data_IF_503692848690
#
_entry.id   IF_503692848690
#
_cell.length_a   1.000
_cell.length_b   1.000
_cell.length_c   1.000
_cell.angle_alpha   90.00
_cell.angle_beta   90.00
_cell.angle_gamma   90.00
#
_symmetry.space_group_name_H-M   'P 1'
#
loop_
_entity.id
_entity.type
_entity.pdbx_description
1 polymer ?
#
# COMPACT_ATOMS: atom_id res chain seq x y z
N UNK A 1 11.86 11.29 -15.39
CA UNK A 1 11.40 11.61 -14.14
C UNK A 1 9.69 12.10 -13.79
N UNK A 2 9.04 11.21 -13.24
CA UNK A 2 7.61 11.42 -12.64
C UNK A 2 6.75 12.33 -12.67
N UNK A 3 6.17 13.08 -13.32
CA UNK A 3 5.58 14.78 -13.19
C UNK A 3 4.69 14.26 -12.11
N UNK A 4 3.83 13.00 -11.54
CA UNK A 4 3.07 13.16 -10.77
C UNK A 4 3.88 12.75 -9.18
N UNK A 5 5.30 12.24 -8.88
CA UNK A 5 6.01 12.67 -8.02
C UNK A 5 6.26 14.04 -7.50
N UNK A 6 6.66 14.80 -8.67
CA UNK A 6 6.81 16.41 -8.47
C UNK A 6 5.50 17.11 -7.66
N UNK A 7 4.73 16.53 -8.05
CA UNK A 7 3.00 17.08 -7.93
C UNK A 7 2.85 17.00 -6.37
N UNK A 8 3.31 15.86 -5.92
CA UNK A 8 3.19 15.28 -4.55
C UNK A 8 3.54 15.76 -3.82
N UNK A 9 5.44 16.08 -3.87
CA UNK A 9 6.78 16.51 -3.60
C UNK A 9 5.91 18.14 -3.47
N UNK A 10 5.48 18.90 -4.23
CA UNK A 10 5.44 20.25 -3.95
C UNK A 10 4.24 19.99 -2.84
N UNK A 11 2.79 18.92 -2.96
CA UNK A 11 2.09 19.27 -2.28
C UNK A 11 2.00 18.69 -0.58
N UNK A 12 2.93 17.39 -0.40
CA UNK A 12 3.46 17.50 0.74
C UNK A 12 4.45 18.89 1.72
N UNK A 13 5.26 19.16 0.90
CA UNK A 13 5.82 20.35 1.28
C UNK A 13 4.38 22.07 1.29
N UNK A 14 3.66 22.12 0.81
CA UNK A 14 2.60 23.17 0.84
C UNK A 14 1.60 22.62 1.83
N UNK A 15 1.18 21.86 2.06
CA UNK A 15 -0.13 21.19 3.22
C UNK A 15 0.80 20.44 4.26
N UNK A 16 0.51 20.93 4.99
CA UNK A 16 1.18 20.56 6.58
C UNK A 16 0.60 19.02 7.17
N UNK A 17 -0.98 18.88 6.98
CA UNK A 17 -1.45 17.91 7.35
C UNK A 17 -1.97 16.74 6.36
N UNK A 18 -1.15 17.46 4.87
CA UNK A 18 -1.32 15.96 4.21
C UNK A 18 0.12 14.88 4.46
N UNK A 19 -0.31 13.64 3.96
CA UNK A 19 0.47 12.27 3.86
C UNK A 19 1.03 12.35 5.30
N UNK A 20 -0.13 12.22 6.45
CA UNK A 20 0.07 11.97 7.88
C UNK A 20 -0.23 10.48 8.37
N UNK A 21 -0.59 9.73 7.20
CA UNK A 21 -1.15 8.10 7.35
C UNK A 21 -2.17 7.86 8.12
N UNK A 22 -2.93 8.94 8.24
CA UNK A 22 -4.16 8.99 9.27
C UNK A 22 -5.10 7.83 8.39
N UNK A 23 -5.26 7.59 7.53
CA UNK A 23 -5.90 6.15 6.77
C UNK A 23 -5.88 4.71 7.35
N UNK A 24 -4.38 5.13 7.42
CA UNK A 24 -3.70 3.61 7.86
C UNK A 24 -4.87 2.96 9.01
N UNK A 25 -5.28 3.81 9.92
CA UNK A 25 -6.25 3.49 11.43
C UNK A 25 -7.36 2.50 10.60
N UNK A 26 -8.17 2.75 9.53
CA UNK A 26 -8.79 1.75 9.27
C UNK A 26 -8.94 1.06 8.56
N UNK A 27 -7.49 0.72 8.19
CA UNK A 27 -7.13 -0.62 7.92
C UNK A 27 -6.24 -1.72 8.96
N UNK A 28 -6.22 -1.09 10.12
CA UNK A 28 -5.48 -1.64 11.58
C UNK A 28 -5.91 -3.13 11.66
N UNK A 29 -7.43 -3.52 11.55
CA UNK A 29 -7.63 -4.54 11.78
C UNK A 29 -7.11 -6.01 10.90
N UNK A 30 -7.37 -5.53 9.71
CA UNK A 30 -6.81 -6.26 8.19
C UNK A 30 -5.64 -6.41 8.68
N UNK A 31 -4.92 -5.40 9.00
CA UNK A 31 -3.29 -5.67 8.85
C UNK A 31 -2.74 -6.44 10.15
N UNK A 32 -3.33 -5.58 11.27
CA UNK A 32 -3.43 -7.09 12.59
C UNK A 32 -3.50 -8.33 12.30
N UNK A 33 -4.28 -8.87 11.60
CA UNK A 33 -5.14 -10.12 11.30
C UNK A 33 -3.81 -10.82 10.29
N UNK A 34 -3.52 -10.11 9.42
CA UNK A 34 -2.25 -10.80 8.50
C UNK A 34 -1.15 -10.56 8.86
N UNK A 35 -0.33 -9.81 10.25
CA UNK A 35 0.70 -9.90 11.02
C UNK A 35 0.87 -11.28 11.55
N UNK A 36 -0.06 -10.98 12.35
CA UNK A 36 -0.37 -12.17 13.24
C UNK A 36 -0.37 -13.53 12.46
N UNK A 37 -1.28 -13.40 11.48
CA UNK A 37 -1.26 -15.13 10.95
C UNK A 37 -0.54 -15.33 10.55
N UNK A 38 0.23 -14.84 9.46
CA UNK A 38 2.02 -14.73 8.86
C UNK A 38 2.85 -14.61 9.36
N UNK A 39 2.49 -14.69 10.90
CA UNK A 39 3.98 -13.99 11.58
C UNK A 39 5.07 -13.10 11.34
N UNK A 40 4.54 -12.26 10.54
CA UNK A 40 5.62 -11.46 9.80
C UNK A 40 6.64 -10.63 10.93
N UNK A 41 7.81 -10.09 10.63
CA UNK A 41 8.45 -9.55 11.94
C UNK A 41 9.30 -8.80 10.43
N UNK A 42 8.90 -8.18 9.53
CA UNK A 42 9.64 -7.47 8.94
C UNK A 42 8.79 -7.05 8.33
N UNK A 43 8.48 -5.54 8.21
CA UNK A 43 7.23 -4.35 6.98
C UNK A 43 7.76 -3.70 5.96
N UNK A 44 7.30 -3.22 5.50
CA UNK A 44 7.34 -2.15 4.64
C UNK A 44 6.04 -1.63 3.99
N UNK A 45 6.36 -0.41 4.23
CA UNK A 45 5.16 0.90 4.44
C UNK A 45 5.31 1.38 3.02
N UNK A 46 4.84 1.06 2.42
CA UNK A 46 5.10 1.66 0.40
C UNK A 46 4.19 2.25 0.29
N UNK A 47 4.61 3.90 0.44
CA UNK A 47 3.73 5.18 0.18
C UNK A 47 3.17 5.71 1.67
N UNK A 48 4.47 5.29 2.33
CA UNK A 48 4.40 6.03 3.98
C UNK A 48 3.70 7.34 4.25
N UNK A 49 3.59 8.50 2.91
CA UNK A 49 3.77 9.57 3.39
C UNK A 49 5.11 10.18 4.61
N UNK A 50 4.45 10.61 5.53
CA UNK A 50 6.05 11.47 6.15
C UNK A 50 5.94 10.41 7.54
N UNK A 51 5.08 9.37 7.42
CA UNK A 51 5.49 8.34 8.73
C UNK A 51 4.99 8.67 10.21
N UNK A 52 4.41 10.11 10.18
CA UNK A 52 4.20 10.73 11.44
C UNK A 52 2.95 9.49 12.64
N UNK A 53 2.04 8.58 11.40
CA UNK A 53 1.66 7.73 12.24
C UNK A 53 1.69 6.94 13.32
N UNK A 54 3.00 6.38 12.83
CA UNK A 54 3.93 5.73 13.82
C UNK A 54 4.55 6.08 14.69
N UNK A 55 4.72 7.34 14.81
CA UNK A 55 5.20 8.12 16.10
C UNK A 55 4.18 7.85 17.04
N UNK A 56 2.71 8.71 16.83
CA UNK A 56 1.53 8.77 17.90
C UNK A 56 1.14 7.66 17.70
N UNK A 57 1.28 6.74 17.45
CA UNK A 57 -0.15 5.50 17.56
C UNK A 57 0.59 4.20 18.33
N UNK A 58 0.58 3.15 19.24
CA UNK A 58 1.29 2.10 19.43
C UNK A 58 0.74 1.11 18.48
N UNK A 59 1.39 0.60 17.87
CA UNK A 59 0.50 -0.57 16.66
C UNK A 59 0.58 -1.66 17.28
N UNK A 60 1.45 -1.82 18.36
CA UNK A 60 2.14 -3.50 18.48
C UNK A 60 2.87 -3.85 17.37
N UNK A 61 2.86 -3.85 16.46
CA UNK A 61 3.46 -3.82 15.12
C UNK A 61 5.21 -4.24 14.61
N UNK A 62 5.39 -5.04 13.91
CA UNK A 62 7.17 -4.39 13.58
C UNK A 62 7.32 -3.36 13.34
N UNK A 63 8.06 -2.50 13.63
CA UNK A 63 8.38 -1.20 12.76
C UNK A 63 8.75 -1.11 11.62
N UNK A 64 7.88 -0.63 10.74
CA UNK A 64 7.89 -0.63 9.35
C UNK A 64 9.16 0.03 8.95
N UNK A 65 9.85 -0.18 7.73
CA UNK A 65 10.44 0.26 6.75
C UNK A 65 9.36 1.46 6.31
N UNK A 66 10.08 2.62 5.94
CA UNK A 66 9.33 3.51 5.25
C UNK A 66 9.51 4.08 4.04
N UNK A 67 8.77 4.45 3.24
CA UNK A 67 9.28 4.69 1.37
C UNK A 67 7.92 5.35 1.06
N UNK A 68 8.57 6.30 0.35
CA UNK A 68 7.90 6.97 -0.19
C UNK A 68 8.57 7.98 -0.97
N UNK A 69 8.36 8.02 -2.21
CA UNK A 69 9.23 9.00 -3.28
C UNK A 69 8.88 10.22 -3.08
N UNK A 70 7.90 11.13 -2.26
CA UNK A 70 7.76 12.24 -2.60
C UNK A 70 8.35 12.95 -1.13
N UNK A 71 8.59 11.93 -0.17
CA UNK A 71 9.38 12.44 0.46
C UNK A 71 10.34 12.19 1.18
N UNK A 72 11.75 13.27 1.01
CA UNK A 72 12.94 13.16 0.73
C UNK A 72 13.62 12.42 2.28
N UNK A 73 13.19 12.04 3.13
CA UNK A 73 13.73 11.20 4.41
C UNK A 73 13.38 9.77 4.15
N UNK A 74 12.94 9.11 3.49
CA UNK A 74 12.14 7.90 2.57
C UNK A 74 12.38 8.20 1.09
N UNK A 75 12.92 8.78 0.10
CA UNK A 75 12.51 8.62 -1.03
C UNK A 75 13.42 7.65 -1.96
N UNK A 76 14.10 6.69 -0.81
CA UNK A 76 14.91 5.64 -1.20
C UNK A 76 13.97 4.39 -0.87
N UNK A 77 13.56 3.79 -2.09
CA UNK A 77 13.04 2.06 -2.39
C UNK A 77 13.92 1.37 -1.77
N UNK A 78 13.48 0.39 -0.61
CA UNK A 78 14.66 -0.15 -0.11
C UNK A 78 14.32 -1.42 -0.89
N UNK A 79 15.77 -2.26 -0.57
CA UNK A 79 15.75 -3.81 -1.20
C UNK A 79 14.91 -4.81 -0.39
N UNK A 80 14.40 -5.22 -1.17
CA UNK A 80 13.87 -6.61 -0.26
C UNK A 80 14.45 -8.01 0.28
N UNK A 81 13.87 -8.78 0.57
CA UNK A 81 12.01 -8.70 0.75
C UNK A 81 11.82 -8.59 2.04
N UNK A 82 10.55 -7.88 2.21
CA UNK A 82 10.01 -8.06 3.82
C UNK A 82 9.18 -8.96 3.59
N UNK A 83 8.55 -9.33 4.93
CA UNK A 83 7.44 -10.43 5.71
C UNK A 83 6.41 -9.82 4.80
N UNK A 84 5.88 -8.58 5.14
CA UNK A 84 4.66 -8.30 4.33
C UNK A 84 5.14 -6.77 3.69
N UNK A 85 3.91 -6.17 3.07
CA UNK A 85 4.16 -4.86 2.27
C UNK A 85 2.63 -4.25 1.97
N UNK A 86 2.72 -3.14 2.65
CA UNK A 86 1.35 -2.57 2.98
C UNK A 86 1.58 -1.32 1.92
N UNK A 87 0.13 -1.10 1.23
CA UNK A 87 0.31 -0.12 1.01
C UNK A 87 -1.31 0.87 0.45
N UNK A 88 -1.29 1.55 1.28
CA UNK A 88 -3.03 2.10 1.95
C UNK A 88 -2.74 4.13 1.23
N UNK A 89 -3.67 4.48 0.52
CA UNK A 89 -4.18 5.53 0.25
C UNK A 89 -3.01 5.76 -1.11
N UNK A 90 -2.29 5.72 -1.92
CA UNK A 90 -1.36 5.65 -2.55
C UNK A 90 -1.92 4.87 -3.90
N UNK A 91 -2.24 3.86 -4.10
CA UNK A 91 -2.47 3.46 -5.38
C UNK A 91 -3.75 4.25 -6.19
N UNK A 92 -4.64 4.70 -6.06
CA UNK A 92 -5.58 6.08 -6.12
C UNK A 92 -4.42 7.10 -7.08
N UNK A 93 -3.60 7.04 -6.22
CA UNK A 93 -2.57 8.57 -6.66
C UNK A 93 -1.73 8.14 -8.00
N UNK A 94 -1.50 7.21 -8.55
CA UNK A 94 -0.89 6.68 -9.46
C UNK A 94 -1.32 7.03 -10.91
N UNK A 95 -0.84 7.51 -11.42
CA UNK A 95 -1.32 7.61 -13.19
C UNK A 95 -1.53 6.29 -13.51
N UNK A 96 -2.51 6.01 -14.37
CA UNK A 96 -2.97 4.01 -14.79
C UNK A 96 -1.96 3.66 -15.38
N UNK A 97 -1.04 4.42 -16.56
CA UNK A 97 0.01 3.70 -17.01
C UNK A 97 1.36 3.60 -16.21
N UNK A 98 1.27 3.76 -15.16
CA UNK A 98 2.39 3.18 -14.22
C UNK A 98 2.13 2.53 -13.28
N UNK A 99 0.70 1.46 -13.09
CA UNK A 99 0.37 1.31 -11.90
C UNK A 99 1.32 -0.20 -11.88
N UNK A 100 1.41 -0.93 -13.07
CA UNK A 100 2.10 -2.20 -13.67
C UNK A 100 3.72 -1.68 -12.95
N UNK A 101 4.88 -0.66 -13.09
CA UNK A 101 5.70 -0.86 -12.71
C UNK A 101 5.49 -0.61 -11.06
N UNK A 102 4.70 0.00 -10.58
CA UNK A 102 4.44 0.13 -9.36
C UNK A 102 3.71 -1.21 -8.61
N UNK A 103 3.17 -2.24 -9.38
CA UNK A 103 2.86 -3.59 -8.89
C UNK A 103 4.07 -4.60 -8.57
N UNK A 104 5.44 -4.28 -9.47
CA UNK A 104 6.10 -4.86 -9.80
C UNK A 104 6.88 -4.64 -8.39
N UNK A 105 6.88 -2.84 -8.53
CA UNK A 105 8.25 -2.50 -7.27
C UNK A 105 7.44 -3.30 -6.11
N UNK A 106 6.31 -3.23 -5.57
CA UNK A 106 5.40 -3.83 -4.35
C UNK A 106 5.61 -5.02 -4.30
N UNK A 107 5.35 -6.00 -5.34
CA UNK A 107 5.40 -7.74 -4.73
C UNK A 107 6.57 -8.06 -5.18
N UNK A 108 7.46 -7.74 -6.12
CA UNK A 108 8.97 -7.97 -5.77
C UNK A 108 9.46 -7.96 -4.55
N UNK A 109 8.91 -7.29 -3.46
CA UNK A 109 9.54 -6.71 -2.45
C UNK A 109 8.98 -7.95 -1.05
N UNK A 110 8.19 -8.21 -1.45
CA UNK A 110 6.73 -8.70 -0.54
C UNK A 110 7.13 -10.72 -0.55
N UNK A 111 6.91 -11.19 -0.13
CA UNK A 111 7.69 -13.12 0.59
C UNK A 111 6.60 -13.62 1.33
N UNK A 112 5.57 -13.11 2.18
CA UNK A 112 4.47 -13.32 2.58
C UNK A 112 3.30 -13.14 2.45
N UNK A 113 3.10 -11.45 2.66
CA UNK A 113 1.61 -10.77 1.89
C UNK A 113 2.01 -9.30 1.66
N UNK A 114 1.00 -8.99 1.00
CA UNK A 114 0.63 -7.94 0.26
C UNK A 114 -0.70 -7.28 0.44
N UNK A 115 -1.00 -6.14 1.42
CA UNK A 115 -2.18 -5.40 1.81
C UNK A 115 -2.17 -4.06 1.33
N UNK A 116 -3.19 -4.16 0.31
CA UNK A 116 -3.86 -2.99 -0.58
C UNK A 116 -4.69 -2.48 -0.03
N UNK A 117 -4.85 -1.16 0.48
CA UNK A 117 -5.99 -0.39 0.91
C UNK A 117 -6.24 0.99 -0.19
N UNK A 118 -7.24 1.05 -1.31
CA UNK A 118 -7.57 1.83 -2.12
C UNK A 118 -8.75 2.74 -2.10
N UNK A 119 -8.40 3.75 -1.95
CA UNK A 119 -9.84 5.04 -2.09
C UNK A 119 -10.28 5.02 -3.17
N UNK A 120 -11.77 4.35 -3.60
CA UNK A 120 -12.40 5.32 -4.95
C UNK A 120 -12.97 5.67 -5.06
N UNK A 121 -12.70 6.73 -4.29
CA UNK A 121 -13.54 8.52 -3.92
C UNK A 121 -13.12 9.22 -4.82
N UNK A 122 -13.49 10.64 -4.59
CA UNK A 122 -12.63 11.94 -5.13
C UNK A 122 -12.43 12.34 -3.66
N UNK A 123 -10.73 12.68 -4.06
CA UNK A 123 -10.26 13.12 -2.96
C UNK A 123 -10.65 14.56 -2.97
N UNK A 124 -10.27 15.28 -1.49
CA UNK A 124 -10.62 16.42 -1.29
C UNK A 124 -9.02 17.01 -1.89
N UNK A 125 -8.05 16.79 -2.07
CA UNK A 125 -7.28 17.35 -2.59
C UNK A 125 -7.20 17.54 -4.15
N UNK A 126 -6.42 18.90 -4.75
CA UNK A 126 -6.40 19.28 -6.17
C UNK A 126 -4.92 19.48 -6.66
N UNK A 127 -4.64 18.96 -7.55
CA UNK A 127 -2.96 18.86 -8.21
C UNK A 127 -2.94 20.45 -8.88
N UNK A 128 -1.89 21.00 -9.38
CA UNK A 128 -1.55 22.17 -9.64
C UNK A 128 -2.39 22.67 -10.92
N UNK A 129 -2.61 21.41 -11.95
CA UNK A 129 -3.09 21.62 -12.98
C UNK A 129 -4.77 21.60 -12.95
N UNK A 130 -5.36 21.38 -11.56
CA UNK A 130 -6.74 21.19 -11.37
C UNK A 130 -7.26 19.73 -11.56
N UNK A 131 -6.70 18.77 -11.60
CA UNK A 131 -7.01 17.43 -11.67
C UNK A 131 -6.98 17.27 -10.56
N UNK A 132 -7.97 16.55 -10.30
CA UNK A 132 -8.50 15.39 -8.87
C UNK A 132 -7.15 14.57 -8.30
N UNK A 133 -6.61 14.56 -7.16
CA UNK A 133 -5.58 13.63 -6.47
C UNK A 133 -5.77 12.15 -6.55
N UNK A 134 -7.00 11.55 -6.43
CA UNK A 134 -7.21 10.32 -7.01
C UNK A 134 -7.44 10.36 -8.63
N UNK A 135 -6.04 9.95 -8.96
CA UNK A 135 -6.36 10.27 -10.52
C UNK A 135 -6.99 9.06 -11.29
N UNK A 136 -7.00 7.59 -10.39
CA UNK A 136 -7.01 6.38 -10.46
C UNK A 136 -7.72 5.38 -10.15
N UNK A 137 -9.46 6.10 -10.17
CA UNK A 137 -10.34 5.88 -9.65
C UNK A 137 -10.87 4.35 -9.74
N UNK A 138 -10.69 2.95 -9.43
CA UNK A 138 -11.52 1.75 -10.12
C UNK A 138 -12.06 1.09 -8.74
N UNK A 139 -12.83 -0.22 -9.56
CA UNK A 139 -13.81 -0.91 -8.13
C UNK A 139 -11.98 -1.86 -8.56
N UNK A 140 -12.85 -2.65 -7.38
CA UNK A 140 -11.88 -3.62 -6.67
C UNK A 140 -11.29 -4.68 -7.31
N UNK A 141 -12.18 -5.08 -8.91
CA UNK A 141 -12.19 -6.31 -9.27
C UNK A 141 -11.36 -5.90 -10.47
N UNK A 142 -11.09 -4.19 -10.79
CA UNK A 142 -9.62 -3.98 -11.83
C UNK A 142 -8.85 -3.92 -10.95
N UNK A 143 -8.56 -3.93 -9.98
CA UNK A 143 -7.36 -3.69 -9.24
C UNK A 143 -6.46 -5.53 -8.81
N UNK A 144 -7.57 -6.40 -8.81
CA UNK A 144 -7.30 -7.81 -8.99
C UNK A 144 -6.74 -8.19 -10.35
N UNK A 145 -7.30 -7.27 -11.30
CA UNK A 145 -6.70 -8.03 -12.93
C UNK A 145 -5.23 -7.20 -12.78
N UNK A 146 -5.36 -6.04 -12.23
CA UNK A 146 -3.94 -5.77 -12.26
C UNK A 146 -2.56 -6.46 -11.92
N UNK A 147 -2.77 -7.12 -10.52
CA UNK A 147 -2.28 -7.83 -10.00
C UNK A 147 -2.07 -9.32 -10.11
N UNK A 148 -2.88 -9.50 -11.24
CA UNK A 148 -2.67 -10.99 -11.55
C UNK A 148 -2.13 -10.77 -12.91
N UNK A 149 -2.13 -9.40 -13.68
CA UNK A 149 -1.47 -9.57 -14.76
C UNK A 149 0.16 -8.81 -14.83
N UNK A 150 0.19 -8.35 -13.77
CA UNK A 150 1.49 -7.39 -13.14
C UNK A 150 2.53 -7.51 -11.75
N UNK A 151 1.73 -8.46 -11.09
CA UNK A 151 2.97 -9.01 -10.07
C UNK A 151 3.89 -10.47 -10.33
N UNK A 152 5.26 -10.38 -10.47
CA UNK A 152 6.55 -11.16 -10.76
C UNK A 152 5.87 -11.95 -10.08
N UNK A 153 5.24 -12.36 -8.97
CA UNK A 153 5.19 -13.43 -8.56
C UNK A 153 3.39 -13.67 -7.35
N UNK A 154 3.31 -14.55 -7.36
CA UNK A 154 2.10 -14.72 -6.60
C UNK A 154 2.49 -14.79 -5.00
N UNK A 155 1.74 -14.01 -4.46
CA UNK A 155 2.25 -13.80 -2.87
C UNK A 155 0.27 -13.61 -2.39
N UNK A 156 0.00 -13.84 -1.44
CA UNK A 156 -1.05 -13.62 -0.26
C UNK A 156 -1.15 -12.24 0.12
N UNK A 157 -2.31 -12.07 -0.72
CA UNK A 157 -3.10 -10.38 -1.15
C UNK A 157 -4.07 -10.16 -0.73
N UNK A 158 -4.51 -8.83 0.06
CA UNK A 158 -5.63 -7.96 0.40
C UNK A 158 -5.44 -7.56 -0.14
N UNK A 159 -6.70 -7.30 -0.88
CA UNK A 159 -7.15 -5.82 -1.80
C UNK A 159 -8.45 -5.32 -1.14
N UNK A 160 -8.52 -3.84 -0.59
CA UNK A 160 -9.48 -3.07 -0.07
C UNK A 160 -9.70 -2.38 -0.79
N UNK A 161 -11.03 -1.97 -1.45
CA UNK A 161 -11.23 -0.60 -1.49
C UNK A 161 -12.36 0.05 -1.03
N UNK A 162 -12.44 1.22 -0.98
CA UNK A 162 -13.50 2.04 -0.04
C UNK A 162 -13.63 3.49 -0.79
N UNK A 163 -15.17 4.01 0.12
CA UNK A 163 -15.74 5.43 -0.49
C UNK A 163 -16.75 5.52 -1.62
N UNK A 164 -16.65 5.47 -2.78
CA UNK A 164 -18.05 5.32 -3.77
C UNK A 164 -18.20 3.62 -4.18
N UNK A 165 -17.41 2.98 -3.78
CA UNK A 165 -17.86 1.61 -3.77
C UNK A 165 -16.54 0.77 -3.11
N UNK A 166 -17.76 -0.05 -2.17
CA UNK A 166 -16.61 -0.84 -1.19
C UNK A 166 -16.50 -1.91 -1.85
N UNK A 167 -15.17 -2.58 -1.91
CA UNK A 167 -14.84 -4.38 -2.35
C UNK A 167 -13.85 -4.32 -1.62
N UNK A 168 -13.80 -5.96 -1.51
CA UNK A 168 -12.60 -6.76 -0.75
C UNK A 168 -12.58 -8.20 -1.60
N UNK A 169 -11.41 -8.42 -1.84
CA UNK A 169 -10.80 -9.17 -2.37
C UNK A 169 -9.14 -10.38 -1.48
N UNK A 170 -9.45 -11.36 -1.65
CA UNK A 170 -8.52 -12.10 -0.84
C UNK A 170 -7.78 -13.51 -2.36
N UNK A 171 -6.21 -13.09 -2.77
CA UNK A 171 -5.52 -13.76 -3.80
C UNK A 171 -4.65 -14.54 -2.84
N UNK A 172 -4.38 -15.68 -3.79
CA UNK A 172 -3.64 -16.86 -3.33
C UNK A 172 -3.78 -17.27 -1.61
N UNK A 173 -4.77 -17.58 -1.41
CA UNK A 173 -5.21 -17.82 -0.09
C UNK A 173 -4.21 -18.95 0.34
N UNK A 174 -4.50 -20.40 -0.74
CA UNK A 174 -3.77 -21.11 -0.97
C UNK A 174 -2.17 -20.96 -0.26
N UNK A 175 -1.57 -20.07 -0.58
CA UNK A 175 0.25 -20.05 -0.13
C UNK A 175 0.07 -19.95 1.28
N UNK A 176 -1.06 -18.97 2.09
CA UNK A 176 -1.20 -18.74 3.45
C UNK A 176 -1.21 -20.57 3.67
N UNK A 177 -2.48 -20.94 3.37
CA UNK A 177 -3.06 -22.22 3.61
C UNK A 177 -1.54 -23.62 3.72
N UNK A 178 -0.79 -23.24 2.90
CA UNK A 178 0.48 -23.99 2.71
C UNK A 178 1.69 -23.54 3.94
N UNK A 179 1.94 -22.36 4.05
CA UNK A 179 2.49 -21.90 4.93
C UNK A 179 2.24 -22.18 6.05
N UNK A 180 1.18 -22.02 6.72
CA UNK A 180 0.41 -22.69 7.87
C UNK A 180 0.75 -23.96 8.33
N UNK A 181 0.19 -24.82 7.26
CA UNK A 181 0.73 -26.42 7.47
C UNK A 181 1.71 -26.67 7.80
N UNK A 182 2.82 -25.65 6.98
CA UNK A 182 4.53 -26.12 7.48
C UNK A 182 4.76 -25.94 8.57
N UNK A 183 4.59 -24.66 9.21
CA UNK A 183 4.59 -24.04 10.22
C UNK A 183 4.36 -23.66 11.30
N UNK A 184 3.01 -24.32 11.62
CA UNK A 184 2.41 -23.86 12.79
C UNK A 184 1.66 -25.48 12.97
N UNK A 185 1.54 -26.28 12.69
CA UNK A 185 0.39 -27.73 12.46
C UNK A 185 1.32 -28.39 12.38
N UNK A 186 2.80 -28.37 12.45
CA UNK A 186 3.65 -29.71 12.76
C UNK A 186 4.15 -29.14 13.94
#
# INVERSE_FOLDING_TARGET
MNWWIEEYKKYHREQNDYGNGGALKFHKRHIDDLIQDTKAETLLDFGCGKGDVYEVNDWNWPTPTLYDPAIPEHDKLPDGPFDGVLSTDVMEHIPEDQIPEIIDQIFSRAERFVYLGIANNEAQAVLSDGTNAHVTRKPVEWWRNQVELYAPKEVYTHIKTYGDSDGYVIMHEELYLEWMLENVLM
#
